data_IF_519527006234
#
_entry.id   IF_519527006234
#
_cell.length_a   1.000
_cell.length_b   1.000
_cell.length_c   1.000
_cell.angle_alpha   90.00
_cell.angle_beta   90.00
_cell.angle_gamma   90.00
#
_symmetry.space_group_name_H-M   'P 1'
#
loop_
_entity.id
_entity.type
_entity.pdbx_description
1 polymer ?
#
# COMPACT_ATOMS: atom_id res chain seq x y z
N UNK A 1 -43.03 0.44 -32.82
CA UNK A 1 -42.10 0.39 -31.90
C UNK A 1 -40.67 0.79 -31.86
N UNK A 2 -39.69 0.73 -33.43
CA UNK A 2 -39.02 0.72 -33.67
C UNK A 2 -38.38 1.97 -33.32
N UNK A 3 -39.40 3.00 -33.26
CA UNK A 3 -38.36 4.88 -33.33
C UNK A 3 -38.27 5.04 -31.79
N UNK A 4 -38.77 3.94 -30.67
CA UNK A 4 -39.03 4.44 -29.39
C UNK A 4 -37.60 3.73 -28.45
N UNK A 5 -37.19 2.59 -29.68
CA UNK A 5 -35.86 2.19 -29.31
C UNK A 5 -34.52 2.73 -29.87
N UNK A 6 -34.88 3.27 -31.06
CA UNK A 6 -34.24 4.04 -31.35
C UNK A 6 -33.55 5.32 -30.69
N UNK A 7 -34.43 6.04 -30.10
CA UNK A 7 -34.00 7.06 -28.89
C UNK A 7 -33.86 7.11 -27.74
N UNK A 8 -34.28 5.60 -27.32
CA UNK A 8 -33.83 5.46 -25.72
C UNK A 8 -32.03 4.98 -26.13
N UNK A 9 -31.67 4.79 -27.31
CA UNK A 9 -30.46 4.08 -27.69
C UNK A 9 -29.68 5.07 -27.47
N UNK A 10 -30.25 6.22 -28.00
CA UNK A 10 -28.96 7.88 -28.69
C UNK A 10 -29.09 8.34 -26.96
N UNK A 11 -30.18 8.22 -26.27
CA UNK A 11 -30.31 9.06 -24.90
C UNK A 11 -29.28 7.64 -24.17
N UNK A 12 -28.98 6.88 -24.20
CA UNK A 12 -28.43 5.98 -23.66
C UNK A 12 -26.83 5.83 -23.67
N UNK A 13 -26.67 6.46 -25.11
CA UNK A 13 -25.43 6.69 -25.90
C UNK A 13 -25.00 8.02 -25.22
N UNK A 14 -25.03 8.94 -24.92
CA UNK A 14 -25.15 10.05 -24.54
C UNK A 14 -24.66 10.22 -23.02
N UNK A 15 -25.56 9.81 -22.33
CA UNK A 15 -25.58 9.41 -20.97
C UNK A 15 -24.00 8.81 -20.55
N UNK A 16 -23.93 7.64 -21.26
CA UNK A 16 -22.32 7.22 -21.39
C UNK A 16 -21.37 7.86 -21.81
N UNK A 17 -21.67 8.66 -22.82
CA UNK A 17 -20.58 9.66 -22.68
C UNK A 17 -19.88 10.94 -22.27
N UNK A 18 -21.01 11.45 -21.46
CA UNK A 18 -21.04 12.51 -20.17
C UNK A 18 -20.27 11.56 -19.04
N UNK A 19 -20.12 10.03 -18.94
CA UNK A 19 -19.60 10.05 -17.63
C UNK A 19 -18.66 9.64 -18.05
N UNK A 20 -18.31 9.22 -19.17
CA UNK A 20 -16.20 9.29 -19.84
C UNK A 20 -15.88 10.39 -19.13
N UNK A 21 -16.71 11.34 -19.31
CA UNK A 21 -15.78 12.37 -18.79
C UNK A 21 -15.15 12.73 -17.30
N UNK A 22 -16.66 12.00 -16.69
CA UNK A 22 -16.59 12.35 -14.93
C UNK A 22 -15.09 10.93 -14.41
N UNK A 23 -15.51 9.42 -15.47
CA UNK A 23 -14.42 8.57 -14.71
C UNK A 23 -12.74 9.29 -15.12
N UNK A 24 -12.70 10.15 -16.47
CA UNK A 24 -11.36 10.29 -16.86
C UNK A 24 -11.13 11.97 -16.26
N UNK A 25 -11.94 12.55 -15.55
CA UNK A 25 -11.66 13.27 -14.46
C UNK A 25 -11.13 13.03 -13.16
N UNK A 26 -10.52 11.98 -13.11
CA UNK A 26 -10.36 11.19 -11.89
C UNK A 26 -8.87 11.12 -11.60
N UNK A 27 -8.96 11.08 -13.02
CA UNK A 27 -6.65 11.45 -13.36
C UNK A 27 -6.60 13.13 -13.74
N UNK A 28 -5.68 13.23 -13.19
CA UNK A 28 -4.54 12.56 -12.14
C UNK A 28 -4.89 12.12 -10.65
N UNK A 29 -4.56 10.66 -10.18
CA UNK A 29 -4.87 10.28 -9.26
C UNK A 29 -4.02 11.04 -8.41
N UNK A 30 -4.50 11.75 -6.83
CA UNK A 30 -3.47 12.31 -5.66
C UNK A 30 -3.99 11.30 -4.98
N UNK A 31 -5.22 10.76 -4.62
CA UNK A 31 -5.60 10.07 -3.40
C UNK A 31 -6.39 8.96 -4.16
N UNK A 32 -5.72 7.40 -4.27
CA UNK A 32 -6.30 6.44 -4.40
C UNK A 32 -7.37 5.61 -3.72
N UNK A 33 -7.72 6.22 -2.20
CA UNK A 33 -8.88 5.64 -1.65
C UNK A 33 -10.15 6.38 -2.00
N UNK A 34 -9.78 7.56 -2.23
CA UNK A 34 -10.87 8.88 -2.51
C UNK A 34 -11.16 8.68 -4.48
N UNK A 35 -10.63 8.38 -5.28
CA UNK A 35 -10.28 8.18 -6.40
C UNK A 35 -11.11 6.57 -6.44
N UNK A 36 -10.65 5.67 -5.71
CA UNK A 36 -11.21 4.44 -5.79
C UNK A 36 -12.99 4.67 -5.28
N UNK A 37 -13.05 4.98 -4.49
CA UNK A 37 -14.81 5.16 -4.15
C UNK A 37 -15.50 5.62 -5.02
N UNK A 38 -15.30 6.92 -5.44
CA UNK A 38 -15.65 7.59 -6.59
C UNK A 38 -15.94 6.83 -7.92
N UNK A 39 -14.91 6.24 -8.47
CA UNK A 39 -14.91 5.00 -9.21
C UNK A 39 -15.80 4.27 -9.17
N UNK A 40 -16.17 3.42 -8.26
CA UNK A 40 -17.35 2.11 -7.76
C UNK A 40 -18.71 3.36 -7.82
N UNK A 41 -18.76 4.65 -7.40
CA UNK A 41 -20.21 5.28 -7.34
C UNK A 41 -20.53 5.04 -8.85
N UNK A 42 -19.54 6.06 -9.89
CA UNK A 42 -19.65 6.22 -11.18
C UNK A 42 -19.83 4.88 -12.07
N UNK A 43 -19.52 3.45 -11.48
CA UNK A 43 -19.95 2.45 -12.01
C UNK A 43 -20.43 1.80 -11.84
N UNK A 44 -21.61 2.12 -10.51
CA UNK A 44 -22.50 1.62 -10.16
C UNK A 44 -23.52 2.31 -11.23
N UNK A 45 -23.68 3.46 -11.38
CA UNK A 45 -24.27 4.28 -12.67
C UNK A 45 -24.48 4.05 -13.72
N UNK A 46 -23.03 3.46 -14.32
CA UNK A 46 -22.55 3.09 -15.56
C UNK A 46 -23.48 1.65 -16.01
N UNK A 47 -23.41 1.17 -15.02
CA UNK A 47 -24.05 -0.19 -15.23
C UNK A 47 -25.80 -0.48 -15.45
N UNK A 48 -26.54 1.07 -14.63
CA UNK A 48 -28.12 0.75 -14.58
C UNK A 48 -28.03 1.69 -16.21
N UNK A 49 -27.14 2.36 -16.71
CA UNK A 49 -27.53 2.43 -18.33
C UNK A 49 -27.68 1.31 -19.10
N UNK A 50 -29.09 1.17 -19.93
CA UNK A 50 -29.46 0.20 -20.90
C UNK A 50 -28.52 0.46 -22.06
N UNK A 51 -29.33 -0.85 -22.76
CA UNK A 51 -28.40 -1.06 -24.11
C UNK A 51 -28.01 0.26 -24.71
N UNK A 52 -27.07 0.19 -25.83
CA UNK A 52 -26.33 0.77 -26.25
C UNK A 52 -25.19 0.31 -27.59
N UNK A 53 -24.83 0.93 -28.87
CA UNK A 53 -23.98 0.75 -29.76
C UNK A 53 -23.02 0.21 -28.77
N UNK A 54 -22.56 -1.18 -29.44
CA UNK A 54 -21.31 -2.75 -28.88
C UNK A 54 -19.85 -1.95 -29.25
N UNK A 55 -20.02 -1.23 -30.41
CA UNK A 55 -18.61 -0.60 -30.84
C UNK A 55 -17.40 0.61 -29.99
N UNK A 56 -19.33 1.57 -29.51
CA UNK A 56 -18.99 2.54 -28.67
C UNK A 56 -18.80 2.11 -26.93
N UNK A 57 -19.64 1.09 -26.84
CA UNK A 57 -19.47 0.69 -25.83
C UNK A 57 -18.10 -0.03 -25.32
N UNK A 58 -17.42 -0.55 -26.68
CA UNK A 58 -16.06 -1.38 -25.75
C UNK A 58 -15.39 -0.53 -25.76
N UNK A 59 -15.25 0.93 -26.43
CA UNK A 59 -14.22 1.73 -26.56
C UNK A 59 -14.37 2.22 -25.14
N UNK A 60 -15.54 2.63 -25.11
CA UNK A 60 -15.48 3.39 -23.45
C UNK A 60 -15.21 2.48 -22.62
N UNK A 61 -15.49 1.43 -22.34
CA UNK A 61 -15.07 0.22 -21.56
C UNK A 61 -13.45 0.44 -21.17
N UNK A 62 -12.62 0.30 -22.97
CA UNK A 62 -11.11 0.82 -22.57
C UNK A 62 -10.81 1.92 -22.15
N UNK A 63 -11.40 2.89 -21.99
CA UNK A 63 -10.82 4.25 -21.27
C UNK A 63 -11.09 4.05 -19.81
N UNK A 64 -12.35 3.34 -19.17
CA UNK A 64 -12.82 3.20 -18.11
C UNK A 64 -11.40 2.12 -17.05
N UNK A 65 -11.02 1.16 -18.27
CA UNK A 65 -10.31 0.36 -17.91
C UNK A 65 -8.79 0.61 -17.34
N UNK A 66 -8.14 2.01 -18.28
CA UNK A 66 -7.66 2.80 -18.22
C UNK A 66 -7.33 3.94 -16.17
N UNK A 67 -8.12 3.98 -16.67
CA UNK A 67 -8.99 4.72 -14.77
C UNK A 67 -8.55 3.39 -13.90
N UNK A 68 -8.96 2.56 -13.62
CA UNK A 68 -9.28 1.69 -12.96
C UNK A 68 -7.50 0.99 -12.73
N UNK A 69 -6.76 0.88 -13.85
CA UNK A 69 -5.54 0.17 -13.67
C UNK A 69 -4.84 1.00 -13.04
N UNK A 70 -4.71 2.45 -12.87
CA UNK A 70 -4.28 3.81 -12.39
C UNK A 70 -4.39 3.54 -11.55
N UNK A 71 -5.43 3.29 -10.44
CA UNK A 71 -6.52 3.44 -9.14
C UNK A 71 -5.70 1.95 -8.38
N UNK A 72 -6.06 0.71 -9.67
CA UNK A 72 -5.12 -0.04 -8.94
C UNK A 72 -3.33 -0.45 -8.61
N UNK A 73 -2.94 0.31 -9.36
CA UNK A 73 -1.69 0.43 -9.10
C UNK A 73 -1.02 1.45 -8.50
N UNK A 74 -2.02 2.49 -8.18
CA UNK A 74 -1.66 3.10 -6.78
C UNK A 74 -1.84 2.50 -5.47
N UNK A 75 -2.73 1.60 -5.38
CA UNK A 75 -3.21 0.72 -4.15
C UNK A 75 -2.17 -0.43 -3.93
N UNK A 76 -1.63 -1.17 -5.26
CA UNK A 76 -0.43 -2.40 -5.67
C UNK A 76 0.88 -1.34 -4.21
N UNK A 77 0.89 -0.52 -4.96
CA UNK A 77 1.90 0.17 -4.78
C UNK A 77 2.50 0.59 -3.02
N UNK A 78 0.58 0.82 -2.74
CA UNK A 78 0.69 1.66 -1.12
C UNK A 78 0.65 0.03 -0.64
N UNK A 79 -0.16 -1.08 -1.01
CA UNK A 79 0.08 -2.16 0.01
C UNK A 79 1.60 -2.87 0.04
N UNK A 80 2.22 -3.15 -1.40
CA UNK A 80 4.30 -2.93 -1.13
C UNK A 80 4.69 -2.56 -0.37
N UNK A 81 4.88 -1.37 -0.21
CA UNK A 81 5.34 -0.50 0.71
C UNK A 81 5.21 -0.71 2.12
N UNK A 82 3.97 -1.28 2.36
CA UNK A 82 3.11 -1.30 3.86
C UNK A 82 3.28 -2.36 4.18
N UNK A 83 3.97 -3.37 3.38
CA UNK A 83 3.84 -4.90 3.47
C UNK A 83 3.90 -5.44 5.02
N UNK A 84 2.92 -6.21 5.50
CA UNK A 84 3.11 -6.39 6.88
C UNK A 84 4.43 -7.76 6.92
N UNK A 85 4.32 -8.41 6.34
CA UNK A 85 5.36 -9.23 6.43
C UNK A 85 6.89 -9.05 6.58
N UNK A 86 7.35 -7.94 5.62
CA UNK A 86 8.72 -7.23 6.09
C UNK A 86 8.38 -6.43 7.23
N UNK A 87 7.28 -5.85 7.57
CA UNK A 87 7.30 -5.24 9.12
C UNK A 87 7.34 -6.02 9.93
N UNK A 88 6.46 -6.89 10.13
CA UNK A 88 6.64 -7.91 10.95
C UNK A 88 8.05 -8.93 11.12
N UNK A 89 8.48 -9.13 9.94
CA UNK A 89 10.11 -9.43 9.95
C UNK A 89 10.98 -8.24 10.81
N UNK A 90 11.06 -7.09 10.55
CA UNK A 90 11.44 -6.11 10.97
C UNK A 90 12.00 -6.04 12.12
N UNK A 91 10.35 -5.76 12.73
CA UNK A 91 10.11 -5.91 14.33
C UNK A 91 10.91 -7.48 14.95
N UNK A 92 10.74 -8.36 14.44
CA UNK A 92 11.29 -9.42 14.92
C UNK A 92 12.54 -9.40 15.15
N UNK A 93 13.36 -8.83 14.22
CA UNK A 93 14.81 -8.58 14.02
C UNK A 93 15.16 -7.70 15.29
N UNK A 94 14.86 -6.49 15.12
CA UNK A 94 14.69 -5.44 16.76
C UNK A 94 14.45 -5.86 18.03
N UNK A 95 13.29 -6.72 18.08
CA UNK A 95 13.48 -7.61 18.83
C UNK A 95 14.35 -8.37 19.04
N UNK A 96 14.84 -8.86 18.77
CA UNK A 96 16.20 -9.82 18.60
C UNK A 96 17.10 -9.30 19.69
N UNK A 97 17.76 -8.55 18.45
CA UNK A 97 18.46 -7.60 18.82
C UNK A 97 18.75 -6.70 20.35
N UNK A 98 17.39 -6.51 20.77
CA UNK A 98 17.32 -6.06 21.81
C UNK A 98 17.24 -7.06 23.28
N UNK A 99 17.01 -8.18 23.06
CA UNK A 99 16.85 -9.08 24.07
C UNK A 99 18.30 -9.70 23.87
N UNK A 100 19.40 -9.68 22.88
CA UNK A 100 20.42 -10.41 23.04
C UNK A 100 21.62 -9.36 23.82
N UNK A 101 21.08 -7.99 23.49
CA UNK A 101 22.03 -6.51 23.83
C UNK A 101 21.97 -7.04 25.76
N UNK A 102 20.58 -7.05 26.09
CA UNK A 102 19.91 -6.88 27.53
C UNK A 102 20.62 -8.05 28.04
N UNK A 103 21.02 -9.27 27.42
CA UNK A 103 21.46 -10.68 27.66
C UNK A 103 22.57 -10.42 27.89
N UNK A 104 24.04 -9.75 26.95
CA UNK A 104 25.10 -9.61 26.84
C UNK A 104 25.34 -8.30 28.10
N UNK A 105 24.49 -7.61 28.71
CA UNK A 105 24.63 -6.52 29.69
C UNK A 105 24.33 -7.36 30.96
N UNK A 106 23.51 -8.64 30.87
CA UNK A 106 23.75 -9.14 32.13
C UNK A 106 24.46 -9.74 32.75
N UNK A 107 25.49 -10.62 31.28
CA UNK A 107 26.63 -11.40 31.56
C UNK A 107 27.70 -10.40 31.81
N UNK A 108 28.01 -9.06 31.25
CA UNK A 108 29.08 -8.09 31.70
C UNK A 108 28.52 -8.07 33.40
N UNK A 109 27.61 -7.57 33.52
CA UNK A 109 27.35 -7.31 35.50
C UNK A 109 27.72 -8.56 36.05
N UNK A 110 27.34 -9.72 35.76
CA UNK A 110 27.65 -11.06 36.62
C UNK A 110 28.96 -10.87 36.39
N UNK A 111 29.57 -11.10 35.09
CA UNK A 111 30.85 -11.34 35.31
C UNK A 111 31.81 -9.95 36.17
N UNK A 112 31.38 -8.90 36.22
CA UNK A 112 32.54 -8.21 36.68
C UNK A 112 31.93 -8.17 38.19
N UNK A 113 30.63 -8.44 38.86
CA UNK A 113 30.42 -8.91 39.95
C UNK A 113 31.34 -10.10 40.49
N UNK A 114 31.72 -10.85 39.89
CA UNK A 114 33.19 -12.02 39.90
C UNK A 114 34.24 -11.34 40.00
N UNK A 115 34.53 -10.25 39.90
CA UNK A 115 36.21 -10.00 39.62
C UNK A 115 36.61 -10.24 38.13
N UNK A 116 35.49 -11.32 36.83
CA UNK A 116 36.28 -11.22 36.29
C UNK A 116 36.25 -10.29 34.71
N UNK A 117 37.17 -9.10 35.18
CA UNK A 117 37.07 -8.24 34.29
C UNK A 117 37.27 -8.28 32.96
N UNK A 118 37.90 -9.13 32.19
CA UNK A 118 38.07 -9.45 30.52
C UNK A 118 36.53 -10.19 30.11
N UNK A 119 36.42 -10.90 30.69
CA UNK A 119 35.34 -11.69 30.17
C UNK A 119 33.91 -10.21 30.82
N UNK A 120 33.83 -9.76 31.43
CA UNK A 120 32.83 -8.27 31.39
C UNK A 120 32.97 -7.40 30.63
N UNK A 121 34.29 -7.31 29.98
CA UNK A 121 35.21 -6.37 28.89
C UNK A 121 33.99 -6.49 27.44
N UNK A 122 34.86 -8.15 27.45
CA UNK A 122 34.04 -8.57 25.88
C UNK A 122 32.41 -8.97 25.81
N UNK A 123 31.83 -8.83 27.34
CA UNK A 123 30.12 -9.20 26.64
C UNK A 123 29.60 -7.33 26.61
N UNK A 124 30.88 -6.36 27.10
CA UNK A 124 29.99 -5.26 27.12
C UNK A 124 30.26 -4.62 25.39
N UNK A 125 31.44 -4.62 25.08
CA UNK A 125 31.37 -4.50 23.26
C UNK A 125 30.68 -5.70 22.80
N UNK A 126 30.37 -6.82 23.09
CA UNK A 126 29.44 -7.35 22.21
C UNK A 126 28.07 -6.80 22.48
N UNK A 127 27.27 -6.27 23.60
CA UNK A 127 26.64 -5.24 23.40
C UNK A 127 26.26 -3.87 22.55
N UNK A 128 27.54 -3.44 22.29
CA UNK A 128 28.08 -1.96 22.04
C UNK A 128 27.90 -2.50 20.57
N UNK A 129 28.46 -3.12 20.16
CA UNK A 129 28.38 -4.39 18.68
C UNK A 129 26.95 -4.27 17.78
N UNK A 130 25.78 -4.79 18.88
CA UNK A 130 24.49 -4.73 18.54
C UNK A 130 23.84 -3.69 19.13
N UNK A 131 24.20 -2.54 19.80
CA UNK A 131 23.31 -1.26 19.38
C UNK A 131 23.10 -0.89 18.50
N UNK A 132 24.53 -0.75 17.97
CA UNK A 132 24.85 -0.07 16.12
C UNK A 132 23.51 -0.82 15.07
N UNK A 133 24.20 -1.68 15.43
CA UNK A 133 22.71 -2.31 14.43
C UNK A 133 21.63 -2.68 14.67
N UNK A 134 21.18 -2.31 16.03
CA UNK A 134 19.78 -2.24 16.37
C UNK A 134 19.45 -0.73 15.99
N UNK A 135 19.91 0.01 16.35
CA UNK A 135 19.64 1.00 15.86
C UNK A 135 19.56 1.79 14.23
N UNK A 136 20.48 1.19 13.25
CA UNK A 136 20.40 0.86 12.04
C UNK A 136 18.99 0.13 11.38
N UNK A 137 18.17 -0.84 12.11
CA UNK A 137 17.34 -1.63 12.38
C UNK A 137 16.01 -0.58 12.14
N UNK A 138 15.90 -0.30 13.98
CA UNK A 138 14.91 0.92 14.04
C UNK A 138 14.66 2.09 13.06
N UNK A 139 16.01 2.83 12.35
CA UNK A 139 15.85 3.83 11.05
C UNK A 139 15.00 2.98 10.57
N UNK A 140 15.90 2.01 9.56
CA UNK A 140 15.11 0.85 8.78
C UNK A 140 13.11 0.62 8.78
N UNK A 141 12.96 0.85 9.93
CA UNK A 141 11.83 0.32 9.91
C UNK A 141 10.43 1.68 10.13
N UNK A 142 11.37 2.73 10.30
CA UNK A 142 10.94 4.05 10.69
C UNK A 142 10.16 4.38 9.30
N UNK A 143 11.69 4.21 8.26
CA UNK A 143 11.32 4.29 6.88
C UNK A 143 10.27 3.62 6.10
N UNK A 144 10.07 2.50 6.77
CA UNK A 144 9.05 1.14 5.94
C UNK A 144 7.44 1.43 6.54
N UNK A 145 7.66 2.68 7.76
CA UNK A 145 6.06 2.89 8.22
C UNK A 145 5.77 4.12 7.99
N UNK A 146 6.76 5.01 7.67
CA UNK A 146 6.30 6.43 7.59
C UNK A 146 5.83 6.61 6.06
#
# INVERSE_FOLDING_TARGET
DMDKRKGSMVENLAKREAMIVEFEALLPITDFKSAKKKFYDLMGKWQKIGMTDRKKRASFDSRIKKVEDEINELERNFQRKSDPSAKAQANKVVQGLAEAIENYEKQAAKAEAAGQTAKAMVAREAAAARRGWLEEAQKGLTEFTG
#
